data_IF_566198758308
#
_entry.id   IF_566198758308
#
_cell.length_a   1.000
_cell.length_b   1.000
_cell.length_c   1.000
_cell.angle_alpha   90.00
_cell.angle_beta   90.00
_cell.angle_gamma   90.00
#
_symmetry.space_group_name_H-M   'P 1'
#
loop_
_entity.id
_entity.type
_entity.pdbx_description
1 polymer ?
#
# COMPACT_ATOMS: atom_id res chain seq x y z
N UNK A 1 6.60 -46.94 -16.73
CA UNK A 1 7.46 -46.04 -17.61
C UNK A 1 6.00 -44.59 -16.65
N UNK A 2 6.90 -44.03 -15.89
CA UNK A 2 6.38 -42.69 -15.27
C UNK A 2 6.58 -41.55 -15.66
N UNK A 3 4.83 -41.26 -15.72
CA UNK A 3 4.63 -40.15 -16.70
C UNK A 3 5.22 -38.73 -15.90
N UNK A 4 6.50 -38.26 -16.84
CA UNK A 4 7.24 -37.16 -16.48
C UNK A 4 6.30 -35.76 -17.31
N UNK A 5 5.30 -35.56 -16.38
CA UNK A 5 4.57 -34.64 -17.30
C UNK A 5 3.66 -33.98 -16.76
N UNK A 6 4.19 -32.66 -15.82
CA UNK A 6 3.57 -31.60 -15.46
C UNK A 6 4.57 -30.76 -14.62
N UNK A 7 5.68 -30.13 -15.30
CA UNK A 7 6.15 -28.88 -14.73
C UNK A 7 4.94 -28.30 -15.09
N UNK A 8 4.57 -27.95 -14.07
CA UNK A 8 2.96 -26.36 -14.31
C UNK A 8 4.03 -25.41 -14.21
N UNK A 9 4.43 -24.71 -15.10
CA UNK A 9 4.42 -23.21 -15.25
C UNK A 9 4.09 -22.39 -13.87
N UNK A 10 5.20 -22.42 -13.14
CA UNK A 10 4.95 -21.18 -12.24
C UNK A 10 3.79 -20.37 -12.14
N UNK A 11 2.26 -20.29 -11.89
CA UNK A 11 1.34 -19.49 -12.21
C UNK A 11 1.92 -17.92 -11.85
N UNK A 12 1.95 -16.94 -12.39
CA UNK A 12 2.19 -15.52 -12.11
C UNK A 12 1.58 -14.87 -10.99
N UNK A 13 1.89 -14.64 -9.85
CA UNK A 13 0.46 -14.73 -8.70
C UNK A 13 0.81 -12.87 -8.78
N UNK A 14 -0.36 -12.59 -8.14
CA UNK A 14 -0.17 -10.84 -7.44
C UNK A 14 0.76 -10.63 -6.32
N UNK A 15 1.29 -11.78 -6.14
CA UNK A 15 2.30 -10.99 -5.29
C UNK A 15 3.86 -10.60 -6.32
N UNK A 16 4.11 -11.47 -6.93
CA UNK A 16 5.20 -11.51 -8.29
C UNK A 16 4.52 -10.32 -9.52
N UNK A 17 3.60 -9.67 -9.83
CA UNK A 17 2.87 -8.45 -10.15
C UNK A 17 3.30 -6.62 -9.54
N UNK A 18 2.59 -7.49 -8.44
CA UNK A 18 2.66 -6.17 -7.15
C UNK A 18 4.23 -5.68 -7.14
N UNK A 19 5.00 -6.59 -6.84
CA UNK A 19 6.76 -6.44 -6.66
C UNK A 19 7.44 -6.24 -8.19
N UNK A 20 6.95 -6.36 -9.13
CA UNK A 20 7.22 -6.11 -10.62
C UNK A 20 6.59 -4.76 -10.66
N UNK A 21 6.15 -4.58 -10.30
CA UNK A 21 5.02 -2.68 -10.46
C UNK A 21 6.00 -1.98 -9.42
N UNK A 22 6.24 -2.46 -8.19
CA UNK A 22 7.46 -1.49 -7.26
C UNK A 22 8.50 -1.20 -7.98
N UNK A 23 9.22 -2.24 -8.45
CA UNK A 23 10.62 -2.35 -9.28
C UNK A 23 10.35 -1.16 -10.49
N UNK A 24 8.92 -1.21 -10.87
CA UNK A 24 8.46 0.06 -12.02
C UNK A 24 8.58 1.39 -11.73
N UNK A 25 7.85 1.41 -10.66
CA UNK A 25 7.48 2.66 -10.08
C UNK A 25 9.21 3.03 -9.42
N UNK A 26 9.91 2.44 -8.94
CA UNK A 26 11.00 2.76 -8.80
C UNK A 26 12.06 3.39 -9.92
N UNK A 27 11.89 2.56 -10.44
CA UNK A 27 12.62 3.21 -12.02
C UNK A 27 11.95 4.68 -12.93
N UNK A 28 10.47 4.50 -12.88
CA UNK A 28 9.97 5.40 -13.30
C UNK A 28 9.91 7.35 -12.78
N UNK A 29 10.36 6.53 -11.33
CA UNK A 29 10.72 7.78 -10.72
C UNK A 29 12.27 8.59 -10.76
N UNK A 30 12.94 7.28 -10.95
CA UNK A 30 14.45 7.41 -11.25
C UNK A 30 15.00 8.11 -12.91
N UNK A 31 14.01 7.86 -13.54
CA UNK A 31 13.94 8.74 -14.98
C UNK A 31 13.57 10.15 -14.84
N UNK A 32 11.77 10.24 -13.91
CA UNK A 32 11.72 11.45 -13.52
C UNK A 32 12.90 12.74 -12.93
N UNK A 33 13.99 11.43 -12.33
CA UNK A 33 15.29 12.33 -11.64
C UNK A 33 15.85 12.50 -12.73
N UNK A 34 16.29 11.52 -13.83
CA UNK A 34 17.19 12.02 -14.95
C UNK A 34 16.57 13.05 -16.13
N UNK A 35 15.31 12.73 -15.92
CA UNK A 35 15.09 13.60 -17.35
C UNK A 35 15.09 15.27 -17.11
N UNK A 36 14.04 15.30 -15.44
CA UNK A 36 13.69 16.42 -15.09
C UNK A 36 14.93 17.30 -14.60
N UNK A 37 15.85 16.56 -13.91
CA UNK A 37 16.95 16.95 -12.70
C UNK A 37 16.17 17.05 -11.17
N UNK A 38 17.33 16.98 -10.45
CA UNK A 38 16.73 17.31 -9.19
C UNK A 38 17.76 19.09 -9.11
N UNK A 39 16.29 19.90 -8.95
CA UNK A 39 16.31 21.26 -8.43
C UNK A 39 16.00 21.50 -7.23
N UNK A 40 14.90 21.19 -6.37
CA UNK A 40 15.00 21.35 -5.32
C UNK A 40 14.47 20.34 -4.06
N UNK A 41 14.86 20.64 -2.74
CA UNK A 41 14.16 19.92 -2.02
C UNK A 41 12.45 18.95 -2.10
N UNK A 42 12.19 19.90 -2.62
CA UNK A 42 10.65 19.16 -3.25
C UNK A 42 10.52 17.45 -3.69
N UNK A 43 12.00 17.63 -4.98
CA UNK A 43 12.16 15.94 -5.68
C UNK A 43 13.02 15.28 -4.56
N UNK A 44 13.91 15.56 -4.00
CA UNK A 44 14.81 14.87 -3.05
C UNK A 44 13.71 14.42 -1.92
N UNK A 45 12.84 15.12 -1.35
CA UNK A 45 11.78 14.28 -0.30
C UNK A 45 10.82 13.51 -0.70
N UNK A 46 10.39 13.58 -2.43
CA UNK A 46 9.17 12.66 -2.69
C UNK A 46 10.22 11.36 -3.20
N UNK A 47 10.98 11.74 -3.67
CA UNK A 47 12.26 10.07 -3.68
C UNK A 47 12.41 9.53 -2.74
N UNK A 48 13.10 10.02 -1.19
CA UNK A 48 12.89 9.57 -0.06
C UNK A 48 12.19 8.64 0.49
N UNK A 49 10.51 9.53 0.17
CA UNK A 49 9.36 8.98 0.49
C UNK A 49 8.96 7.72 -0.31
N UNK A 50 8.77 8.00 -1.67
CA UNK A 50 8.45 7.15 -2.33
C UNK A 50 8.92 5.36 -2.88
N UNK A 51 10.41 5.79 -2.91
CA UNK A 51 11.45 5.08 -3.56
C UNK A 51 11.38 4.32 -2.11
N UNK A 52 11.60 4.60 -0.66
CA UNK A 52 11.86 3.78 0.68
C UNK A 52 10.64 3.00 0.82
N UNK A 53 9.05 3.52 0.48
CA UNK A 53 8.35 2.48 0.90
C UNK A 53 8.25 1.37 -0.32
N UNK A 54 8.83 1.61 -1.88
CA UNK A 54 9.16 0.40 -2.24
C UNK A 54 10.26 -0.54 -2.31
N UNK A 55 11.32 -0.27 -1.57
CA UNK A 55 12.02 -0.90 -1.06
C UNK A 55 11.34 -1.36 0.33
N UNK A 56 10.55 -1.11 1.20
CA UNK A 56 10.56 -1.35 2.54
C UNK A 56 9.49 -2.65 2.31
N UNK A 57 8.66 -2.28 1.12
CA UNK A 57 7.75 -3.64 0.26
C UNK A 57 8.04 -4.25 -0.12
N UNK A 58 9.47 -4.62 -0.58
CA UNK A 58 9.97 -5.65 -1.03
C UNK A 58 10.87 -6.28 0.30
N UNK A 59 11.57 -5.65 1.08
CA UNK A 59 12.21 -6.30 2.24
C UNK A 59 11.70 -6.60 3.52
N UNK A 60 10.41 -6.50 3.42
CA UNK A 60 9.30 -6.70 4.43
C UNK A 60 8.80 -8.23 3.85
N UNK A 61 8.67 -8.35 2.88
CA UNK A 61 8.39 -9.68 2.67
C UNK A 61 10.04 -10.69 2.73
N UNK A 62 10.87 -10.41 2.98
CA UNK A 62 12.15 -11.03 3.70
C UNK A 62 11.98 -10.98 5.11
N UNK A 63 12.02 -10.09 5.80
CA UNK A 63 11.70 -10.03 7.35
C UNK A 63 10.82 -10.71 7.62
N UNK A 64 9.39 -11.12 6.56
CA UNK A 64 8.22 -11.72 7.09
C UNK A 64 7.58 -12.90 6.50
N UNK A 65 8.44 -14.19 6.09
CA UNK A 65 8.10 -15.08 4.95
C UNK A 65 6.61 -14.88 4.70
N UNK A 66 6.11 -15.27 5.99
CA UNK A 66 4.61 -15.69 5.85
C UNK A 66 3.46 -14.31 5.61
N UNK A 67 4.32 -13.48 4.89
CA UNK A 67 3.43 -12.06 3.91
C UNK A 67 3.30 -12.59 2.80
N UNK A 68 4.32 -13.43 2.28
CA UNK A 68 4.43 -13.91 0.87
C UNK A 68 3.01 -14.47 0.60
N UNK A 69 2.26 -15.45 1.32
CA UNK A 69 1.07 -15.66 1.42
C UNK A 69 -0.10 -15.28 1.45
N UNK A 70 -0.33 -13.76 1.47
CA UNK A 70 -1.36 -12.90 1.87
C UNK A 70 -2.01 -12.94 -0.23
N UNK A 71 -1.08 -12.58 -1.15
CA UNK A 71 -1.15 -12.25 -2.25
C UNK A 71 -0.51 -13.42 -3.05
N UNK A 72 -0.69 -14.55 -2.94
CA UNK A 72 -0.25 -15.75 -3.54
C UNK A 72 -1.76 -16.27 -4.82
N UNK A 73 -2.34 -15.43 -4.55
CA UNK A 73 -3.12 -16.14 -5.76
C UNK A 73 -2.80 -15.90 -7.49
N UNK A 74 -2.96 -16.99 -8.00
CA UNK A 74 -2.34 -16.77 -9.73
C UNK A 74 -3.33 -15.80 -9.83
N UNK A 75 -2.75 -14.59 -10.70
CA UNK A 75 -3.46 -14.04 -12.26
C UNK A 75 -3.01 -13.74 -13.58
N UNK A 76 -4.01 -14.39 -14.00
CA UNK A 76 -3.58 -13.68 -15.49
C UNK A 76 -2.72 -12.54 -16.44
N UNK A 77 -2.39 -13.12 -17.25
CA UNK A 77 -1.48 -11.82 -18.03
C UNK A 77 -2.26 -10.56 -18.11
N UNK A 78 -3.77 -10.29 -18.15
CA UNK A 78 -4.31 -9.02 -18.03
C UNK A 78 -4.26 -8.32 -16.71
N UNK A 79 -4.24 -9.51 -15.61
CA UNK A 79 -4.46 -9.06 -14.33
C UNK A 79 -2.76 -8.40 -13.80
N UNK A 80 -1.65 -9.03 -14.15
CA UNK A 80 -0.74 -8.41 -14.48
C UNK A 80 -0.15 -7.42 -14.94
N UNK A 81 -0.74 -7.19 -16.47
CA UNK A 81 -0.65 -5.85 -17.02
C UNK A 81 -1.04 -4.53 -15.98
N UNK A 82 -2.59 -4.96 -15.83
CA UNK A 82 -3.13 -3.63 -15.11
C UNK A 82 -2.58 -3.18 -13.83
N UNK A 83 -1.76 -4.37 -13.12
CA UNK A 83 -0.83 -4.08 -11.92
C UNK A 83 0.21 -3.17 -12.30
N UNK A 84 0.62 -3.55 -13.15
CA UNK A 84 1.80 -2.79 -13.87
C UNK A 84 1.59 -1.31 -14.29
N UNK A 85 0.39 -1.35 -14.99
CA UNK A 85 -0.17 -0.12 -15.41
C UNK A 85 -0.30 0.71 -14.18
N UNK A 86 -1.28 0.05 -13.43
CA UNK A 86 -1.85 0.82 -11.95
C UNK A 86 -0.54 1.19 -11.16
N UNK A 87 -0.12 0.02 -10.60
CA UNK A 87 0.83 0.38 -9.05
C UNK A 87 1.83 0.45 -9.63
N UNK A 88 2.37 0.16 -11.10
CA UNK A 88 3.62 0.88 -11.34
C UNK A 88 3.77 1.91 -12.03
N UNK A 89 2.82 2.29 -12.82
CA UNK A 89 2.50 3.99 -13.92
C UNK A 89 2.11 4.88 -13.12
N UNK A 90 0.82 4.51 -13.00
CA UNK A 90 -0.55 6.07 -12.53
C UNK A 90 -0.14 5.95 -10.96
N UNK A 91 0.49 5.13 -9.98
CA UNK A 91 0.80 5.52 -8.65
C UNK A 91 2.49 6.65 -8.82
N UNK A 92 2.82 6.90 -9.78
CA UNK A 92 4.18 7.70 -10.24
C UNK A 92 3.49 8.93 -10.25
N UNK A 93 2.65 9.29 -10.79
CA UNK A 93 1.59 10.43 -11.18
C UNK A 93 1.90 11.52 -9.81
N UNK A 94 2.19 11.26 -8.68
CA UNK A 94 2.15 12.50 -7.49
C UNK A 94 3.99 12.53 -7.99
N UNK A 95 4.33 11.87 -8.07
CA UNK A 95 6.31 11.55 -8.47
C UNK A 95 6.61 13.01 -9.59
N UNK A 96 5.76 12.38 -10.74
CA UNK A 96 5.74 13.19 -12.14
C UNK A 96 5.80 14.41 -11.81
N UNK A 97 4.32 15.19 -11.11
CA UNK A 97 4.00 15.86 -10.24
C UNK A 97 5.02 16.89 -9.80
N UNK A 98 5.21 16.30 -8.70
CA UNK A 98 6.54 16.82 -8.05
C UNK A 98 7.54 17.03 -8.34
N UNK A 99 8.39 16.33 -9.36
CA UNK A 99 9.48 16.83 -10.21
C UNK A 99 9.00 18.06 -11.31
N UNK A 100 7.64 18.48 -11.93
CA UNK A 100 7.48 19.14 -12.83
C UNK A 100 7.03 20.60 -11.75
N UNK A 101 6.77 20.61 -11.14
CA UNK A 101 6.44 21.46 -10.02
C UNK A 101 7.40 22.80 -9.86
N UNK A 102 7.44 23.65 -10.45
CA UNK A 102 8.21 24.77 -10.60
C UNK A 102 8.17 25.62 -9.32
N UNK A 103 7.22 25.25 -8.41
CA UNK A 103 7.08 26.05 -6.97
C UNK A 103 8.20 25.20 -5.94
N UNK A 104 9.11 25.98 -5.44
CA UNK A 104 9.67 25.14 -4.31
C UNK A 104 9.17 24.92 -2.96
N UNK A 105 8.76 23.69 -2.16
CA UNK A 105 8.19 22.50 -1.62
C UNK A 105 8.23 23.91 0.08
N UNK A 106 7.25 24.37 0.48
CA UNK A 106 7.21 25.02 1.72
C UNK A 106 7.73 24.54 2.46
N UNK A 107 7.88 25.00 3.70
CA UNK A 107 8.11 24.18 5.25
C UNK A 107 7.28 23.58 5.80
N UNK A 108 5.51 24.25 5.75
CA UNK A 108 4.15 23.57 5.83
C UNK A 108 3.80 22.58 5.00
N UNK A 109 4.54 22.25 3.94
CA UNK A 109 3.86 21.45 3.41
C UNK A 109 4.87 20.00 3.73
N UNK A 110 6.69 20.38 4.05
CA UNK A 110 6.87 19.55 4.70
C UNK A 110 6.83 19.10 6.01
N UNK A 111 6.03 20.02 6.45
CA UNK A 111 5.78 19.59 8.41
C UNK A 111 4.37 18.86 8.41
N UNK A 112 3.71 18.66 7.05
CA UNK A 112 2.53 17.96 6.92
C UNK A 112 2.74 16.65 6.52
N UNK A 113 3.45 16.34 5.73
CA UNK A 113 3.97 15.37 4.29
C UNK A 113 5.00 14.39 5.57
N UNK A 114 5.80 14.89 5.94
CA UNK A 114 6.75 13.84 7.34
C UNK A 114 5.63 13.33 8.08
N UNK A 115 5.04 13.88 8.75
CA UNK A 115 4.48 13.24 9.48
C UNK A 115 3.72 12.25 9.07
N UNK A 116 2.92 12.37 8.37
CA UNK A 116 1.78 11.66 7.17
C UNK A 116 2.68 10.46 6.71
N UNK A 117 3.98 10.14 6.26
CA UNK A 117 4.65 9.58 5.65
C UNK A 117 5.00 8.24 7.10
N UNK A 118 5.64 8.79 7.84
CA UNK A 118 6.42 8.05 9.25
C UNK A 118 4.94 7.72 9.82
N UNK A 119 4.07 8.28 10.42
CA UNK A 119 2.50 7.73 11.10
C UNK A 119 1.57 6.49 10.02
N UNK A 120 1.82 7.29 8.65
CA UNK A 120 0.88 6.05 8.07
C UNK A 120 1.84 4.79 7.71
N UNK A 121 3.09 4.37 7.97
CA UNK A 121 3.92 3.73 7.21
C UNK A 121 3.89 2.97 8.47
N UNK A 122 4.12 3.30 10.12
CA UNK A 122 4.32 2.87 11.20
C UNK A 122 2.85 2.01 11.44
N UNK A 123 1.37 2.75 11.29
CA UNK A 123 0.15 2.42 11.85
C UNK A 123 0.41 0.82 10.70
N UNK A 124 0.38 1.13 9.02
CA UNK A 124 0.42 -0.19 8.67
C UNK A 124 1.23 -0.91 8.89
N UNK A 125 2.92 -1.21 9.15
CA UNK A 125 3.28 -1.86 9.64
C UNK A 125 3.41 -2.43 10.63
N UNK A 126 2.37 -1.81 11.82
CA UNK A 126 2.32 -2.34 13.26
C UNK A 126 1.18 -3.44 13.19
N UNK A 127 -0.06 -2.44 11.99
CA UNK A 127 -1.36 -3.72 11.82
C UNK A 127 -0.99 -5.06 11.55
N UNK A 128 0.07 -4.81 10.14
CA UNK A 128 0.35 -5.92 9.25
C UNK A 128 1.29 -7.26 10.08
N UNK A 129 2.20 -6.27 11.24
CA UNK A 129 2.82 -7.53 11.76
C UNK A 129 1.98 -7.97 12.99
N UNK A 130 1.36 -7.45 13.49
CA UNK A 130 0.30 -7.56 14.77
C UNK A 130 -0.86 -8.95 13.77
N UNK A 131 -1.26 -8.53 12.76
CA UNK A 131 -2.08 -10.04 12.30
C UNK A 131 -1.25 -11.11 12.29
N UNK A 132 0.11 -10.79 11.13
CA UNK A 132 0.63 -11.68 10.48
C UNK A 132 1.36 -12.87 11.94
N UNK A 133 1.70 -12.48 13.06
CA UNK A 133 2.09 -12.71 14.36
C UNK A 133 0.85 -13.47 14.99
N UNK A 134 -0.54 -13.06 15.37
CA UNK A 134 -1.22 -13.31 15.81
C UNK A 134 -2.20 -14.60 14.95
N UNK A 135 -2.30 -14.47 13.46
CA UNK A 135 -2.46 -15.21 12.77
C UNK A 135 -0.91 -17.07 12.61
N UNK A 136 0.06 -16.88 12.98
CA UNK A 136 1.18 -17.90 13.12
C UNK A 136 0.60 -18.80 14.41
N UNK A 137 0.59 -18.12 15.79
CA UNK A 137 -0.21 -18.32 17.17
C UNK A 137 -1.62 -19.17 17.01
N UNK A 138 -2.46 -19.02 15.60
CA UNK A 138 -3.17 -19.27 15.49
C UNK A 138 -4.71 -18.67 16.51
N UNK A 139 -4.31 -17.62 16.66
CA UNK A 139 -5.29 -16.59 16.67
C UNK A 139 -6.29 -15.90 15.30
N UNK A 140 -7.35 -16.44 15.71
CA UNK A 140 -8.67 -16.24 15.08
C UNK A 140 -9.26 -14.89 14.70
N UNK A 141 -10.05 -13.95 15.11
CA UNK A 141 -9.99 -12.64 14.65
C UNK A 141 -9.22 -11.51 15.56
N UNK A 142 -8.61 -10.81 15.38
CA UNK A 142 -7.93 -9.95 15.19
C UNK A 142 -8.29 -8.38 15.46
N UNK A 143 -8.87 -7.87 17.30
CA UNK A 143 -9.40 -6.78 17.61
C UNK A 143 -8.96 -5.91 18.62
N UNK A 144 -7.35 -6.57 18.94
CA UNK A 144 -6.86 -5.77 19.91
C UNK A 144 -5.92 -4.92 19.36
N UNK A 145 -4.93 -4.62 20.35
CA UNK A 145 -3.84 -3.32 20.19
C UNK A 145 -4.62 -2.20 18.98
N UNK A 146 -4.00 -2.08 17.51
CA UNK A 146 -4.19 -1.38 16.97
C UNK A 146 -5.82 -1.72 16.14
N UNK A 147 -5.99 -2.77 16.13
CA UNK A 147 -7.40 -3.01 15.45
C UNK A 147 -8.38 -2.60 16.02
N UNK A 148 -8.43 -2.63 17.25
CA UNK A 148 -9.05 -2.22 18.25
C UNK A 148 -9.64 -0.88 17.34
N UNK A 149 -9.10 0.12 16.96
CA UNK A 149 -9.48 1.10 16.56
C UNK A 149 -9.94 1.50 15.12
N UNK A 150 -10.12 0.38 14.89
CA UNK A 150 -10.32 0.35 13.12
C UNK A 150 -9.89 -1.17 12.62
N UNK A 151 -10.71 -1.79 12.22
CA UNK A 151 -11.35 -3.15 11.54
C UNK A 151 -10.20 -3.22 10.02
N UNK A 152 -10.04 -1.70 9.44
CA UNK A 152 -9.02 -1.69 8.91
C UNK A 152 -8.34 -0.35 8.79
N UNK A 153 -7.48 -0.69 9.94
CA UNK A 153 -6.18 0.32 10.50
C UNK A 153 -4.95 0.05 9.57
N UNK A 154 -4.47 -0.90 8.66
CA UNK A 154 -3.72 -0.94 7.94
C UNK A 154 -4.42 -0.34 6.29
N UNK A 155 -5.28 -0.45 6.41
CA UNK A 155 -5.52 0.61 5.20
C UNK A 155 -5.87 1.96 5.71
N UNK A 156 -5.90 2.63 6.62
CA UNK A 156 -6.28 3.67 6.71
C UNK A 156 -4.38 4.20 6.89
N UNK A 157 -3.61 3.42 7.53
CA UNK A 157 -2.55 3.76 7.48
C UNK A 157 -1.15 4.03 5.93
N UNK A 158 -2.13 3.45 5.52
CA UNK A 158 -1.52 3.50 3.68
C UNK A 158 -2.33 4.66 2.89
N UNK A 159 -3.29 5.09 3.22
CA UNK A 159 -3.94 6.45 2.76
C UNK A 159 -3.48 7.30 2.95
N UNK A 160 -3.28 7.28 4.77
CA UNK A 160 -2.18 9.02 5.16
C UNK A 160 -0.97 8.72 4.27
N UNK A 161 -0.35 7.59 4.34
CA UNK A 161 0.89 7.68 3.87
C UNK A 161 1.03 7.69 2.09
N UNK A 162 -0.01 7.79 1.38
CA UNK A 162 -0.18 7.83 -0.11
C UNK A 162 -0.54 9.80 -0.16
N UNK A 163 -1.30 10.49 0.78
CA UNK A 163 -1.80 11.29 1.21
C UNK A 163 -0.21 12.42 1.59
N UNK A 164 0.44 12.00 1.89
CA UNK A 164 1.65 12.60 2.06
C UNK A 164 2.79 12.48 0.67
N UNK A 165 2.66 11.63 -0.13
CA UNK A 165 2.75 11.62 -1.58
C UNK A 165 2.42 12.61 -2.24
N UNK A 166 0.96 13.09 -2.23
CA UNK A 166 0.26 14.06 -2.77
C UNK A 166 0.67 15.92 -2.04
N UNK A 167 0.91 15.73 -0.91
CA UNK A 167 1.30 17.08 -0.32
C UNK A 167 2.69 17.15 -0.98
N UNK A 168 3.42 16.54 -1.00
CA UNK A 168 5.04 16.82 -1.77
C UNK A 168 4.55 17.13 -2.89
N UNK A 169 3.48 16.27 -4.05
CA UNK A 169 3.38 17.05 -5.15
C UNK A 169 2.98 18.19 -5.39
N UNK A 170 2.14 18.68 -4.42
CA UNK A 170 1.88 20.52 -4.09
C UNK A 170 0.91 20.28 -5.64
N UNK A 171 0.13 19.77 -6.09
CA UNK A 171 -0.45 19.75 -7.08
C UNK A 171 -2.46 18.84 -6.61
N UNK A 172 -3.27 19.68 -7.06
CA UNK A 172 -4.37 18.67 -7.14
C UNK A 172 -4.47 17.29 -7.83
N UNK A 173 -4.09 17.61 -8.34
CA UNK A 173 -3.84 16.32 -9.72
C UNK A 173 -3.30 14.60 -9.04
N UNK A 174 -2.59 15.27 -7.63
CA UNK A 174 -1.44 14.25 -7.26
C UNK A 174 -2.57 13.44 -6.34
N UNK A 175 -3.68 14.31 -5.80
CA UNK A 175 -4.66 13.47 -4.82
C UNK A 175 -5.64 11.74 -5.71
N UNK A 176 -5.49 12.66 -7.13
CA UNK A 176 -6.10 10.80 -7.71
C UNK A 176 -5.60 9.91 -7.27
N UNK A 177 -4.25 9.37 -7.10
CA UNK A 177 -3.90 8.53 -6.52
C UNK A 177 -4.21 8.04 -4.87
N UNK A 178 -4.00 8.75 -4.28
CA UNK A 178 -5.05 8.70 -2.84
C UNK A 178 -6.70 8.33 -3.07
N UNK A 179 -7.17 9.37 -3.76
CA UNK A 179 -8.71 9.13 -4.02
C UNK A 179 -9.29 7.75 -4.80
N UNK A 180 -8.19 7.26 -5.45
CA UNK A 180 -8.64 5.82 -6.42
C UNK A 180 -8.42 4.72 -5.56
N UNK A 181 -7.68 4.73 -4.75
CA UNK A 181 -6.97 3.81 -3.82
C UNK A 181 -8.17 3.59 -2.82
N UNK A 182 -8.41 4.88 -2.29
CA UNK A 182 -9.46 5.36 -1.10
C UNK A 182 -10.77 3.92 -2.07
N UNK A 183 -11.24 4.52 -2.90
CA UNK A 183 -12.30 4.04 -3.84
C UNK A 183 -12.15 2.13 -3.49
N UNK A 184 -11.08 1.83 -4.32
CA UNK A 184 -10.63 0.21 -4.45
C UNK A 184 -10.84 -0.19 -2.44
N UNK A 185 -10.26 0.16 -2.00
CA UNK A 185 -10.53 0.07 -0.51
C UNK A 185 -11.73 0.00 -0.01
N UNK A 186 -12.29 0.79 -0.24
CA UNK A 186 -14.42 0.52 0.25
C UNK A 186 -14.55 -0.33 -0.19
N UNK A 187 -14.32 -1.08 -1.41
CA UNK A 187 -14.94 -2.05 -2.14
C UNK A 187 -14.66 -3.44 -1.37
N UNK A 188 -12.95 -3.15 -1.26
CA UNK A 188 -12.74 -4.19 -0.61
C UNK A 188 -13.17 -4.64 0.66
N UNK A 189 -12.82 -3.74 1.60
CA UNK A 189 -13.41 -3.55 2.74
C UNK A 189 -15.01 -4.46 2.74
N UNK A 190 -16.34 -3.73 2.08
CA UNK A 190 -17.74 -4.56 1.73
C UNK A 190 -17.16 -5.83 1.63
N UNK A 191 -16.70 -6.44 0.66
CA UNK A 191 -16.59 -7.93 0.53
C UNK A 191 -15.75 -8.56 1.47
N UNK A 192 -15.24 -8.17 2.55
CA UNK A 192 -14.14 -8.47 3.59
C UNK A 192 -15.08 -8.47 4.72
N UNK A 193 -16.36 -7.87 5.04
CA UNK A 193 -16.85 -7.84 5.90
C UNK A 193 -17.92 -8.97 5.85
N UNK A 194 -18.27 -8.93 4.53
CA UNK A 194 -19.44 -10.36 4.47
C UNK A 194 -18.80 -11.58 4.90
N UNK A 195 -17.08 -11.73 3.98
CA UNK A 195 -16.87 -12.64 4.37
C UNK A 195 -16.27 -12.93 6.08
N UNK A 196 -16.16 -12.01 6.48
CA UNK A 196 -15.70 -11.58 7.97
C UNK A 196 -16.92 -11.96 9.31
N UNK A 197 -18.36 -11.71 9.13
CA UNK A 197 -19.55 -11.68 9.30
C UNK A 197 -20.37 -13.75 9.49
N UNK A 198 -19.63 -14.24 8.07
CA UNK A 198 -19.41 -15.64 8.01
C UNK A 198 -18.88 -16.54 8.77
N UNK A 199 -17.59 -15.84 8.63
CA UNK A 199 -16.66 -16.97 9.47
C UNK A 199 -16.23 -16.54 11.14
N UNK A 200 -16.85 -15.79 11.64
CA UNK A 200 -16.31 -15.08 13.17
C UNK A 200 -17.76 -14.75 13.78
N UNK A 201 -18.02 -15.56 14.79
CA UNK A 201 -19.59 -15.10 15.41
C UNK A 201 -19.21 -14.19 16.41
N UNK A 202 -18.12 -13.83 16.93
CA UNK A 202 -17.57 -12.34 17.76
C UNK A 202 -17.60 -11.13 16.42
N UNK A 203 -17.72 -11.10 15.19
CA UNK A 203 -17.37 -10.52 14.54
C UNK A 203 -18.56 -9.42 14.45
N UNK A 204 -19.55 -9.50 14.67
CA UNK A 204 -20.64 -8.13 15.34
C UNK A 204 -20.68 -7.61 16.35
N UNK A 205 -19.54 -7.91 17.21
CA UNK A 205 -19.61 -7.43 18.65
C UNK A 205 -18.15 -6.38 18.53
N UNK A 206 -17.13 -6.85 17.55
CA UNK A 206 -16.16 -6.27 16.79
C UNK A 206 -16.65 -5.11 16.23
N UNK A 207 -17.74 -5.08 15.07
CA UNK A 207 -18.13 -3.55 14.52
C UNK A 207 -18.85 -2.92 15.05
N UNK A 208 -19.49 -3.03 16.51
CA UNK A 208 -20.08 -2.42 17.49
C UNK A 208 -19.04 -1.46 18.14
N UNK A 209 -17.69 -2.04 18.47
CA UNK A 209 -16.67 -1.42 19.58
C UNK A 209 -15.70 -0.58 18.75
N UNK A 210 -15.20 -0.70 17.36
CA UNK A 210 -14.64 -0.43 16.48
C UNK A 210 -14.71 0.74 14.98
N UNK A 211 -14.23 1.34 14.86
CA UNK A 211 -14.36 2.20 13.04
C UNK A 211 -14.17 1.04 12.21
N UNK A 212 -14.85 1.30 10.92
CA UNK A 212 -14.42 0.62 9.65
C UNK A 212 -13.06 1.13 9.20
N UNK A 213 -12.74 2.11 8.86
CA UNK A 213 -11.75 2.70 8.57
C UNK A 213 -10.79 4.39 8.89
N UNK A 214 -11.49 5.05 9.68
CA UNK A 214 -10.83 6.03 9.97
C UNK A 214 -11.22 5.99 11.21
N UNK A 215 -10.41 5.62 12.54
CA UNK A 215 -10.58 6.09 13.88
C UNK A 215 -11.19 6.80 14.69
N UNK A 216 -12.12 6.51 15.25
CA UNK A 216 -13.14 7.45 16.20
C UNK A 216 -14.03 8.35 15.00
N UNK A 217 -14.23 7.88 13.52
CA UNK A 217 -15.17 8.74 12.90
C UNK A 217 -15.86 7.50 12.36
N UNK A 218 -15.21 6.76 11.10
CA UNK A 218 -15.92 5.93 10.65
C UNK A 218 -15.38 4.62 10.35
#
# INVERSE_FOLDING_TARGET
MQNTADAGTSAITQLTAINAAKVLTVICLTICAIVFGISDLRQVIYLCLHVSYCLWWLLEQWFFPNRRQIFNEPIGVGGFSFTLIFVGVFYTLPGYLAFTNPTPISALAIAIAIPLYIFGTLINTTADVQKLTAKQYGVGLVQDGVWRFSRNINYFGDLIRYLSFSVVAGSLWAYLVPGTITLLYLQRISQKEQTMSDKYGEYAAYQESSSRLIPFLW
#
